data_IF_554150332302
#
_entry.id   IF_554150332302
#
_cell.length_a   1.000
_cell.length_b   1.000
_cell.length_c   1.000
_cell.angle_alpha   90.00
_cell.angle_beta   90.00
_cell.angle_gamma   90.00
#
_symmetry.space_group_name_H-M   'P 1'
#
loop_
_entity.id
_entity.type
_entity.pdbx_description
1 polymer ?
#
# COMPACT_ATOMS: atom_id res chain seq x y z
N UNK A 1 -20.04 -2.12 -6.34
CA UNK A 1 -18.94 -2.59 -5.58
C UNK A 1 -17.85 -1.21 -5.75
N UNK A 2 -18.03 -0.43 -4.44
CA UNK A 2 -17.35 0.86 -4.06
C UNK A 2 -15.60 0.77 -4.03
N UNK A 3 -15.26 1.89 -4.31
CA UNK A 3 -13.68 2.15 -4.74
C UNK A 3 -13.35 3.49 -5.21
N UNK A 4 -12.32 3.55 -4.65
CA UNK A 4 -11.55 5.21 -4.76
C UNK A 4 -10.12 5.12 -5.06
N UNK A 5 -9.78 6.01 -6.08
CA UNK A 5 -8.30 6.07 -6.17
C UNK A 5 -7.62 7.06 -5.44
N UNK A 6 -6.35 6.44 -5.14
CA UNK A 6 -5.57 7.55 -4.21
C UNK A 6 -4.37 7.67 -5.31
N UNK A 7 -3.71 9.14 -4.87
CA UNK A 7 -2.83 9.11 -5.56
C UNK A 7 -1.86 9.26 -3.83
N UNK A 8 -0.44 8.69 -4.07
CA UNK A 8 0.76 8.68 -3.33
C UNK A 8 2.04 8.13 -3.70
N UNK A 9 3.06 8.49 -3.32
CA UNK A 9 4.30 8.32 -3.53
C UNK A 9 4.57 8.44 -5.45
N UNK A 10 3.87 9.37 -6.27
CA UNK A 10 3.46 9.60 -7.22
C UNK A 10 3.19 8.69 -8.18
N UNK A 11 2.23 7.68 -7.63
CA UNK A 11 1.68 6.57 -8.07
C UNK A 11 0.03 6.38 -7.97
N UNK A 12 -0.52 5.91 -8.61
CA UNK A 12 -1.92 5.63 -8.69
C UNK A 12 -2.53 4.41 -8.00
N UNK A 13 -3.47 4.60 -7.42
CA UNK A 13 -3.96 3.05 -6.55
C UNK A 13 -5.57 2.94 -6.44
N UNK A 14 -5.65 2.12 -6.81
CA UNK A 14 -7.51 1.47 -7.23
C UNK A 14 -7.18 1.01 -5.49
N UNK A 15 -8.42 1.32 -4.77
CA UNK A 15 -8.31 1.00 -3.51
C UNK A 15 -9.74 0.93 -3.20
N UNK A 16 -10.04 -0.63 -2.55
CA UNK A 16 -11.70 -0.92 -1.95
C UNK A 16 -11.49 -1.25 -0.43
N UNK A 17 -12.36 -1.11 0.54
CA UNK A 17 -12.44 -1.51 1.82
C UNK A 17 -11.62 -3.03 2.10
N UNK A 18 -10.88 -3.81 2.94
CA UNK A 18 -10.15 -4.50 3.28
C UNK A 18 -8.99 -5.08 2.27
N UNK A 19 -8.82 -4.23 1.18
CA UNK A 19 -8.14 -4.26 0.21
C UNK A 19 -6.73 -4.12 1.16
N UNK A 20 -5.60 -5.32 0.61
CA UNK A 20 -4.20 -4.97 0.91
C UNK A 20 -3.54 -4.40 0.09
N UNK A 21 -2.68 -3.43 0.04
CA UNK A 21 -1.65 -2.92 -1.02
C UNK A 21 -0.20 -2.61 -0.48
N UNK A 22 0.75 -2.70 -1.54
CA UNK A 22 1.80 -2.51 -1.39
C UNK A 22 2.51 -1.05 -2.02
N UNK A 23 2.64 -0.19 -1.52
CA UNK A 23 2.93 0.94 -1.75
C UNK A 23 4.81 1.48 -1.46
N UNK A 24 4.65 2.77 -2.05
CA UNK A 24 6.31 3.24 -1.23
C UNK A 24 6.25 3.59 0.39
N UNK A 25 7.31 3.47 0.14
CA UNK A 25 8.00 3.79 1.71
C UNK A 25 7.06 4.64 2.57
N UNK A 26 6.31 4.55 2.95
CA UNK A 26 5.68 5.71 4.44
C UNK A 26 6.69 5.66 5.93
N UNK A 27 6.93 6.79 6.28
CA UNK A 27 7.19 7.13 7.49
C UNK A 27 6.18 7.55 8.89
N UNK A 28 5.72 6.07 8.87
CA UNK A 28 4.88 5.88 9.95
C UNK A 28 5.37 4.37 10.25
N UNK A 29 4.76 3.67 11.56
CA UNK A 29 4.98 3.02 12.28
C UNK A 29 4.03 1.79 12.01
N UNK A 30 4.42 0.20 12.13
CA UNK A 30 3.58 -0.65 12.22
C UNK A 30 2.77 -0.74 13.26
N UNK A 31 1.70 -0.73 12.48
CA UNK A 31 0.08 -0.59 13.38
C UNK A 31 -0.80 0.58 13.43
N UNK A 32 0.30 1.59 12.78
CA UNK A 32 -0.66 2.84 12.93
C UNK A 32 -1.28 3.03 11.75
N UNK A 33 -2.88 3.77 11.84
CA UNK A 33 -3.73 4.26 10.74
C UNK A 33 -2.76 5.43 9.97
N UNK A 34 -2.35 5.65 9.05
CA UNK A 34 -2.73 6.53 7.69
C UNK A 34 -3.71 6.91 6.96
N UNK A 35 -3.56 8.33 6.86
CA UNK A 35 -5.04 9.13 6.12
C UNK A 35 -4.41 9.61 4.71
N UNK A 36 -4.81 8.96 3.72
CA UNK A 36 -4.73 9.96 2.27
C UNK A 36 -5.80 10.35 1.88
N UNK A 37 -5.10 11.97 2.00
CA UNK A 37 -6.22 13.26 1.31
C UNK A 37 -5.91 13.08 0.08
N UNK A 38 -5.07 13.03 -0.76
CA UNK A 38 -4.84 12.73 -2.24
C UNK A 38 -5.84 12.03 -2.70
N UNK A 39 -7.20 12.29 -2.71
CA UNK A 39 -8.31 11.42 -3.93
C UNK A 39 -8.76 11.84 -4.69
N UNK A 40 -8.75 11.31 -6.37
CA UNK A 40 -8.66 11.70 -7.55
C UNK A 40 -10.45 11.23 -8.01
N UNK A 41 -10.52 9.99 -7.70
CA UNK A 41 -11.57 9.82 -7.83
C UNK A 41 -12.11 9.12 -6.84
N UNK A 42 -13.92 8.96 -6.68
CA UNK A 42 -14.38 7.88 -5.75
C UNK A 42 -15.97 7.69 -6.47
N UNK A 43 -16.00 6.46 -6.54
CA UNK A 43 -16.92 5.59 -7.05
C UNK A 43 -17.85 4.63 -5.66
N UNK A 44 -18.90 5.44 -5.65
CA UNK A 44 -20.10 4.55 -4.88
C UNK A 44 -20.90 4.27 -5.72
N UNK A 45 -21.23 2.97 -5.48
CA UNK A 45 -22.15 1.64 -6.47
C UNK A 45 -23.53 2.88 -7.13
N UNK A 46 -23.86 3.72 -6.66
CA UNK A 46 -24.89 4.90 -7.44
C UNK A 46 -24.00 5.97 -8.40
N UNK A 47 -23.32 6.79 -7.66
CA UNK A 47 -22.28 8.11 -8.19
C UNK A 47 -21.02 7.89 -8.22
N UNK A 48 -20.19 8.23 -9.43
CA UNK A 48 -18.66 8.43 -9.71
C UNK A 48 -18.53 10.12 -10.01
N UNK A 49 -17.84 10.09 -8.50
CA UNK A 49 -17.18 11.85 -8.16
C UNK A 49 -15.87 11.33 -8.95
N UNK A 50 -15.44 12.62 -10.17
CA UNK A 50 -13.53 12.85 -10.60
C UNK A 50 -13.13 14.07 -9.78
N UNK A 51 -12.60 13.97 -9.42
CA UNK A 51 -11.99 15.32 -8.90
C UNK A 51 -11.09 16.01 -10.05
N UNK A 52 -10.86 17.54 -10.08
CA UNK A 52 -10.01 18.39 -10.76
C UNK A 52 -9.26 19.07 -9.70
N UNK A 53 -7.79 18.56 -9.50
CA UNK A 53 -7.34 17.54 -9.41
C UNK A 53 -7.66 15.83 -8.38
N UNK A 54 -8.16 16.38 -7.52
CA UNK A 54 -8.22 16.28 -5.96
C UNK A 54 -9.76 16.26 -5.82
N UNK A 55 -10.40 15.28 -5.11
CA UNK A 55 -11.70 15.73 -4.45
C UNK A 55 -11.65 16.10 -3.11
N UNK A 56 -11.73 17.42 -3.00
CA UNK A 56 -11.50 18.53 -1.00
C UNK A 56 -12.64 17.37 -0.38
N UNK A 57 -11.63 17.40 0.86
CA UNK A 57 -12.33 16.86 1.89
C UNK A 57 -12.62 14.75 1.60
N UNK A 58 -12.47 14.55 0.83
CA UNK A 58 -12.55 13.23 0.75
C UNK A 58 -11.43 12.74 1.15
N UNK A 59 -11.01 11.54 2.03
CA UNK A 59 -9.75 10.58 2.85
C UNK A 59 -10.57 8.96 2.73
N UNK A 60 -9.04 8.56 2.52
CA UNK A 60 -9.16 7.38 2.53
C UNK A 60 -7.94 7.16 3.87
N UNK A 61 -8.48 5.59 4.97
CA UNK A 61 -8.15 5.38 5.85
C UNK A 61 -7.13 4.27 6.20
N UNK A 62 -6.13 4.01 6.28
CA UNK A 62 -5.69 2.51 5.61
C UNK A 62 -4.64 2.58 7.44
N UNK A 63 -4.44 1.28 7.54
CA UNK A 63 -3.91 0.95 8.64
C UNK A 63 -2.43 -0.03 7.79
N UNK A 64 -1.52 0.89 8.79
CA UNK A 64 0.06 -0.17 8.43
C UNK A 64 0.39 -1.50 8.88
N UNK A 65 0.39 -2.39 8.22
CA UNK A 65 0.96 -3.78 8.42
C UNK A 65 2.05 -4.29 8.67
N UNK A 66 3.13 -3.58 7.70
CA UNK A 66 4.35 -3.91 7.72
C UNK A 66 5.37 -2.80 6.85
N UNK A 67 6.73 -2.93 6.88
CA UNK A 67 7.32 -2.44 5.88
C UNK A 67 8.17 -3.49 5.53
N UNK A 68 8.21 -3.74 3.95
CA UNK A 68 8.70 -5.10 3.32
C UNK A 68 10.01 -4.52 2.25
N UNK A 69 10.42 -5.28 1.97
CA UNK A 69 11.19 -4.78 0.80
C UNK A 69 11.19 -6.12 0.20
N UNK A 70 11.43 -5.18 -1.40
CA UNK A 70 11.26 -6.08 -2.56
C UNK A 70 12.41 -6.98 -2.88
N UNK A 71 12.18 -7.74 -3.87
CA UNK A 71 13.17 -8.83 -4.27
C UNK A 71 14.74 -7.91 -4.72
N UNK A 72 15.77 -8.68 -4.75
CA UNK A 72 16.99 -7.64 -5.09
C UNK A 72 17.00 -7.50 -6.61
N UNK A 73 17.05 -6.46 -7.14
CA UNK A 73 17.18 -6.54 -8.50
C UNK A 73 18.90 -6.31 -8.97
N UNK A 74 18.93 -6.41 -9.70
CA UNK A 74 21.23 -6.50 -9.84
C UNK A 74 20.60 -5.91 -11.10
N UNK A 75 21.64 -4.61 -10.95
CA UNK A 75 21.85 -3.53 -12.12
C UNK A 75 23.48 -4.00 -12.54
N UNK A 76 23.64 -4.37 -13.68
CA UNK A 76 24.83 -4.62 -14.51
C UNK A 76 25.89 -3.55 -15.36
N UNK A 77 26.36 -2.78 -15.09
CA UNK A 77 27.40 -1.77 -16.25
C UNK A 77 28.46 -2.69 -16.19
N UNK A 78 28.35 -2.50 -17.51
CA UNK A 78 29.76 -2.39 -18.27
C UNK A 78 30.33 -1.39 -19.40
N UNK A 79 31.47 -1.33 -19.33
CA UNK A 79 32.28 -0.56 -20.34
C UNK A 79 32.10 -1.56 -21.80
N UNK A 80 32.28 -1.21 -23.02
CA UNK A 80 33.21 -1.42 -24.35
C UNK A 80 33.58 -2.39 -24.28
N UNK A 81 34.88 -1.67 -23.28
CA UNK A 81 36.46 -1.65 -23.46
C UNK A 81 36.93 -1.71 -22.25
N UNK A 82 38.00 -2.08 -21.84
CA UNK A 82 39.09 -1.92 -20.49
C UNK A 82 38.49 -3.25 -19.15
N UNK A 83 37.61 -4.64 -19.61
CA UNK A 83 37.17 -4.77 -19.07
C UNK A 83 36.07 -4.78 -17.73
N UNK A 84 35.92 -3.55 -18.05
CA UNK A 84 35.43 -2.88 -16.89
C UNK A 84 33.95 -3.47 -16.61
N UNK A 85 33.50 -3.94 -15.67
CA UNK A 85 32.37 -4.48 -15.10
C UNK A 85 31.74 -3.79 -13.82
N UNK A 86 30.44 -3.93 -13.20
CA UNK A 86 30.42 -3.25 -12.46
C UNK A 86 28.34 -4.36 -11.81
N UNK A 87 28.54 -4.35 -10.43
CA UNK A 87 27.28 -5.26 -10.12
C UNK A 87 26.52 -4.44 -9.33
N UNK A 88 25.90 -4.02 -8.95
CA UNK A 88 25.18 -3.33 -8.17
C UNK A 88 23.83 -4.20 -7.40
N UNK A 89 23.42 -4.51 -6.47
CA UNK A 89 22.19 -4.64 -5.81
C UNK A 89 21.31 -3.68 -5.18
N UNK A 90 19.81 -3.59 -6.05
CA UNK A 90 18.79 -2.88 -5.44
C UNK A 90 17.51 -3.49 -5.35
N UNK A 91 17.17 -3.24 -3.77
CA UNK A 91 16.01 -3.73 -2.86
C UNK A 91 15.19 -2.45 -2.35
N UNK A 92 14.07 -1.98 -3.21
CA UNK A 92 12.84 -1.13 -3.01
C UNK A 92 12.13 -1.41 -1.78
N UNK A 93 11.80 -0.41 -0.61
CA UNK A 93 11.30 -0.48 0.03
C UNK A 93 10.11 0.23 -0.03
N UNK A 94 8.76 -0.96 0.36
CA UNK A 94 7.71 -0.75 0.13
C UNK A 94 6.71 -0.79 1.74
N UNK A 95 5.87 -0.33 1.86
CA UNK A 95 4.60 -0.09 2.79
C UNK A 95 3.76 -1.36 2.58
N UNK A 96 3.18 -2.28 3.37
CA UNK A 96 2.35 -3.09 2.97
C UNK A 96 1.36 -2.43 3.91
N UNK A 97 -0.12 -1.93 3.48
CA UNK A 97 -1.50 -1.10 4.32
C UNK A 97 -2.24 -2.38 3.73
N UNK A 98 -3.37 -2.03 4.77
CA UNK A 98 -4.77 -2.33 4.67
C UNK A 98 -5.79 -1.12 4.78
N UNK A 99 -6.56 -0.84 3.55
CA UNK A 99 -7.31 -0.14 3.64
C UNK A 99 -8.84 -0.39 5.17
N UNK A 100 -8.62 0.46 5.29
CA UNK A 100 -10.06 0.32 6.49
C UNK A 100 -11.14 1.03 6.66
N UNK A 101 -11.13 2.62 6.03
CA UNK A 101 -12.27 3.50 5.45
C UNK A 101 -12.01 4.24 4.25
N UNK A 102 -13.27 4.25 3.43
CA UNK A 102 -13.50 5.43 2.32
C UNK A 102 -14.19 6.04 2.64
N UNK A 103 -14.12 7.89 2.80
CA UNK A 103 -14.81 8.40 3.52
C UNK A 103 -14.69 9.57 2.28
N UNK A 104 -16.29 10.29 1.82
CA UNK A 104 -16.61 11.17 1.05
C UNK A 104 -16.18 12.39 1.37
N UNK A 105 -16.10 13.45 0.80
CA UNK A 105 -16.52 14.90 0.75
C UNK A 105 -17.32 15.46 2.48
N UNK A 106 -18.29 15.30 2.17
CA UNK A 106 -18.97 15.01 3.40
C UNK A 106 -18.73 14.67 4.81
N UNK A 107 -17.65 13.87 5.05
CA UNK A 107 -17.20 12.76 5.81
C UNK A 107 -18.43 11.73 5.82
N UNK A 108 -19.19 10.88 5.41
CA UNK A 108 -19.94 10.07 5.00
C UNK A 108 -18.83 8.58 4.41
N UNK A 109 -18.98 7.93 5.61
CA UNK A 109 -18.44 6.25 4.95
C UNK A 109 -19.14 5.86 4.01
N UNK A 110 -18.50 5.55 2.80
CA UNK A 110 -18.87 4.95 1.57
C UNK A 110 -18.59 3.35 1.81
N UNK A 111 -17.38 3.16 2.11
CA UNK A 111 -16.46 1.66 2.25
C UNK A 111 -16.09 1.63 3.56
N UNK A 112 -16.30 0.27 4.84
CA UNK A 112 -16.13 0.36 5.54
C UNK A 112 -14.95 -1.33 6.04
N UNK A 113 -14.23 -1.36 5.99
CA UNK A 113 -13.53 -3.08 5.89
C UNK A 113 -14.33 -3.63 7.65
N UNK A 114 -14.65 -4.84 7.34
CA UNK A 114 -15.34 -5.50 8.73
C UNK A 114 -14.09 -6.04 9.36
N UNK A 115 -14.54 -5.32 10.67
CA UNK A 115 -13.75 -6.10 11.90
C UNK A 115 -12.86 -7.80 11.57
N UNK A 116 -13.63 -8.53 11.42
CA UNK A 116 -13.49 -10.02 11.20
C UNK A 116 -12.43 -10.01 9.96
N UNK A 117 -12.74 -9.36 9.20
CA UNK A 117 -11.38 -9.42 7.89
C UNK A 117 -10.18 -8.96 8.03
N UNK A 118 -9.65 -7.66 9.06
CA UNK A 118 -8.83 -7.23 9.53
C UNK A 118 -7.78 -8.21 10.29
N UNK A 119 -8.93 -8.55 11.19
CA UNK A 119 -8.11 -9.95 12.37
C UNK A 119 -7.79 -11.05 11.89
N UNK A 120 -8.27 -11.76 10.68
CA UNK A 120 -7.98 -12.86 9.76
C UNK A 120 -6.90 -12.68 8.90
N UNK A 121 -6.20 -11.65 8.38
CA UNK A 121 -5.29 -11.37 7.52
C UNK A 121 -4.44 -10.79 8.44
N UNK A 122 -4.31 -10.27 9.43
CA UNK A 122 -3.22 -9.99 10.31
C UNK A 122 -2.53 -11.27 10.84
N UNK A 123 -3.43 -12.44 11.47
CA UNK A 123 -2.86 -13.55 11.56
C UNK A 123 -1.98 -14.14 10.55
N UNK A 124 -2.88 -14.58 9.66
CA UNK A 124 -1.78 -14.70 8.33
C UNK A 124 -0.13 -14.13 8.08
N UNK A 125 -0.24 -13.11 8.47
CA UNK A 125 0.97 -12.42 8.15
C UNK A 125 1.93 -12.75 9.41
N UNK A 126 1.87 -13.20 9.99
CA UNK A 126 2.06 -13.17 11.68
C UNK A 126 2.22 -14.74 11.76
N UNK A 127 1.67 -15.52 11.17
CA UNK A 127 2.04 -17.08 11.10
C UNK A 127 3.07 -17.10 9.81
N UNK A 128 2.72 -16.77 9.30
CA UNK A 128 3.96 -16.49 7.87
C UNK A 128 5.16 -16.08 8.33
N UNK A 129 5.73 -14.44 9.30
CA UNK A 129 6.45 -14.75 9.85
C UNK A 129 7.45 -15.50 10.69
N UNK A 130 6.00 -16.31 11.51
CA UNK A 130 6.78 -16.85 12.21
C UNK A 130 7.68 -18.43 11.83
N UNK A 131 7.07 -18.54 10.43
CA UNK A 131 7.17 -19.72 9.93
C UNK A 131 8.37 -19.47 9.28
N UNK A 132 8.90 -18.43 8.34
CA UNK A 132 10.11 -18.11 7.96
C UNK A 132 10.95 -17.85 8.93
N UNK A 133 11.18 -17.34 10.74
CA UNK A 133 11.95 -17.35 11.36
C UNK A 133 12.53 -18.55 11.94
N UNK A 134 11.69 -19.94 11.64
CA UNK A 134 11.96 -20.87 12.24
C UNK A 134 12.61 -22.17 11.26
N UNK A 135 12.53 -21.21 9.35
CA UNK A 135 13.07 -22.41 8.58
C UNK A 135 14.53 -21.52 8.83
N UNK A 136 14.57 -20.48 9.22
CA UNK A 136 16.24 -19.82 9.29
C UNK A 136 17.34 -20.63 9.85
N UNK A 137 16.82 -21.20 11.50
CA UNK A 137 17.18 -21.56 12.64
C UNK A 137 17.43 -23.09 12.46
N UNK A 138 17.49 -23.50 11.29
CA UNK A 138 17.56 -24.75 10.98
C UNK A 138 18.58 -25.19 10.10
#
# INVERSE_FOLDING_TARGET
MSFAIIETGGKQYKVSASKILEIEKLDAKVGETVKFQNVLLLNDDKTTEVGSPSIDGAMVEAKLLDNVKDRTVLIFHKRRRKHSRKKNGHRQKHSKIQITKILSKEGKIIDEAKASEINKKEKKIETKKTNIKKSLKK
#
